data_IF_955187585103
#
_entry.id   IF_955187585103
#
_cell.length_a   1.000
_cell.length_b   1.000
_cell.length_c   1.000
_cell.angle_alpha   90.00
_cell.angle_beta   90.00
_cell.angle_gamma   90.00
#
_symmetry.space_group_name_H-M   'P 1'
#
loop_
_entity.id
_entity.type
_entity.pdbx_description
1 polymer ?
#
# COMPACT_ATOMS: atom_id res chain seq x y z
N UNK A 1 12.51 -14.04 7.87
CA UNK A 1 11.46 -13.95 7.96
C UNK A 1 10.71 -15.06 7.16
N UNK A 2 10.59 -14.72 5.98
CA UNK A 2 10.24 -16.13 4.77
C UNK A 2 10.48 -16.91 4.91
N UNK A 3 11.90 -17.56 4.82
CA UNK A 3 12.85 -18.68 4.79
C UNK A 3 12.25 -19.39 6.10
N UNK A 4 12.16 -18.72 7.56
CA UNK A 4 11.47 -19.39 8.84
C UNK A 4 10.17 -20.05 8.64
N UNK A 5 9.31 -19.17 8.31
CA UNK A 5 8.08 -19.32 7.87
C UNK A 5 8.12 -20.69 6.75
N UNK A 6 8.48 -21.08 5.99
CA UNK A 6 9.26 -22.05 4.89
C UNK A 6 9.18 -23.17 5.87
N UNK A 7 10.48 -23.45 6.17
CA UNK A 7 11.15 -24.33 7.26
C UNK A 7 10.34 -24.92 8.04
N UNK A 8 9.68 -23.78 9.19
CA UNK A 8 8.72 -24.26 9.90
C UNK A 8 7.65 -25.23 9.44
N UNK A 9 6.84 -24.59 8.57
CA UNK A 9 5.94 -25.60 7.76
C UNK A 9 6.96 -26.83 7.36
N UNK A 10 8.15 -27.19 6.93
CA UNK A 10 8.15 -28.31 6.30
C UNK A 10 8.95 -28.98 7.15
N UNK A 11 9.46 -28.54 8.66
CA UNK A 11 10.87 -29.46 9.45
C UNK A 11 9.19 -29.72 10.71
N UNK A 12 8.30 -29.16 10.56
CA UNK A 12 6.77 -29.53 11.63
C UNK A 12 6.11 -30.18 10.84
N UNK A 13 6.14 -30.44 9.71
CA UNK A 13 4.93 -31.33 8.95
C UNK A 13 3.88 -30.76 8.92
N UNK A 14 3.81 -29.45 8.59
CA UNK A 14 2.80 -28.72 8.57
C UNK A 14 2.58 -28.04 7.25
N UNK A 15 1.49 -27.03 7.21
CA UNK A 15 1.48 -26.43 5.63
C UNK A 15 1.66 -25.01 5.63
N UNK A 16 2.10 -24.47 4.36
CA UNK A 16 2.12 -23.02 4.17
C UNK A 16 1.13 -22.42 3.46
N UNK A 17 0.86 -21.61 4.08
CA UNK A 17 -0.37 -20.96 3.42
C UNK A 17 0.24 -19.37 2.95
N UNK A 18 -0.22 -18.99 1.88
CA UNK A 18 0.31 -17.85 1.38
C UNK A 18 -0.97 -16.82 0.82
N UNK A 19 -1.11 -15.85 1.38
CA UNK A 19 -2.14 -15.07 1.01
C UNK A 19 -1.98 -13.30 0.93
N UNK A 20 -2.60 -13.10 0.18
CA UNK A 20 -2.95 -11.45 -0.46
C UNK A 20 -3.76 -10.82 -1.26
N UNK A 21 -3.85 -10.03 -1.83
CA UNK A 21 -4.55 -9.33 -2.85
C UNK A 21 -3.75 -9.61 -4.31
N UNK A 22 -4.76 -10.04 -5.06
CA UNK A 22 -3.93 -10.44 -5.99
C UNK A 22 -4.25 -10.13 -7.42
N UNK A 23 -3.74 -9.20 -7.46
CA UNK A 23 -3.75 -7.79 -8.74
C UNK A 23 -1.89 -7.56 -8.87
N UNK A 24 -2.25 -6.71 -10.28
CA UNK A 24 -1.02 -6.17 -10.53
C UNK A 24 -1.11 -4.72 -10.25
N UNK A 25 -1.95 -4.27 -9.64
CA UNK A 25 -2.33 -2.75 -9.51
C UNK A 25 -1.28 -2.12 -8.65
N UNK A 26 -0.08 -2.75 -7.59
CA UNK A 26 0.88 -2.28 -6.73
C UNK A 26 0.55 -1.40 -5.79
N UNK A 27 -0.61 -1.33 -5.39
CA UNK A 27 -0.87 -0.20 -4.57
C UNK A 27 -1.29 -1.45 -2.72
N UNK A 28 -1.40 -2.48 -2.61
CA UNK A 28 -1.48 -2.98 -1.66
C UNK A 28 -0.05 -4.27 -1.97
N UNK A 29 -0.22 -4.82 -3.05
CA UNK A 29 0.43 -5.91 -3.66
C UNK A 29 0.69 -6.19 -5.00
N UNK A 30 1.84 -7.09 -5.03
CA UNK A 30 2.00 -7.52 -6.64
C UNK A 30 2.23 -8.87 -6.87
N UNK A 31 1.20 -9.65 -7.98
CA UNK A 31 0.78 -11.38 -8.72
C UNK A 31 3.03 -11.48 -8.24
N UNK A 32 3.91 -11.11 -8.78
CA UNK A 32 5.34 -10.89 -8.65
C UNK A 32 5.68 -11.95 -7.15
N UNK A 33 5.07 -11.26 -6.23
CA UNK A 33 5.38 -11.51 -4.96
C UNK A 33 4.70 -12.80 -5.17
N UNK A 34 3.57 -13.10 -4.88
CA UNK A 34 3.39 -15.20 -4.92
C UNK A 34 3.54 -15.71 -5.77
N UNK A 35 3.88 -15.37 -6.64
CA UNK A 35 5.01 -16.18 -7.77
C UNK A 35 6.52 -16.58 -6.91
N UNK A 36 7.19 -15.51 -6.57
CA UNK A 36 8.25 -15.59 -5.83
C UNK A 36 7.94 -16.45 -4.87
N UNK A 37 7.14 -15.78 -3.32
CA UNK A 37 7.06 -17.20 -2.81
C UNK A 37 6.24 -18.49 -3.21
N UNK A 38 6.02 -18.67 -4.08
CA UNK A 38 5.75 -20.02 -4.69
C UNK A 38 7.45 -20.98 -4.54
N UNK A 39 8.15 -20.17 -5.90
CA UNK A 39 9.45 -20.39 -6.57
C UNK A 39 10.39 -20.58 -5.12
N UNK A 40 10.44 -19.57 -4.29
CA UNK A 40 10.90 -19.98 -2.91
C UNK A 40 10.77 -21.19 -1.59
N UNK A 41 8.99 -21.05 -2.01
CA UNK A 41 8.46 -22.44 -1.18
C UNK A 41 9.48 -23.86 -1.78
N UNK A 42 9.49 -24.13 -3.15
CA UNK A 42 10.07 -25.03 -3.83
C UNK A 42 11.27 -25.20 -4.13
N UNK A 43 12.23 -24.09 -3.78
CA UNK A 43 13.19 -24.03 -3.19
C UNK A 43 13.86 -24.98 -1.82
N UNK A 44 13.01 -24.54 -0.57
CA UNK A 44 13.07 -25.27 0.37
C UNK A 44 12.55 -26.18 0.23
N UNK A 45 11.83 -26.72 -0.32
CA UNK A 45 11.11 -28.29 -0.80
C UNK A 45 9.79 -28.48 0.42
N UNK A 46 9.20 -26.77 0.43
CA UNK A 46 8.13 -27.16 0.65
C UNK A 46 6.92 -27.89 0.11
N UNK A 47 6.04 -28.95 0.89
CA UNK A 47 5.61 -29.81 -0.31
C UNK A 47 3.93 -29.99 -0.55
N UNK A 48 3.37 -28.84 0.94
CA UNK A 48 1.79 -28.32 1.17
C UNK A 48 2.03 -26.74 1.06
N UNK A 49 1.58 -26.76 0.06
CA UNK A 49 1.55 -24.96 -0.01
C UNK A 49 0.57 -24.58 -0.63
N UNK A 50 -0.41 -23.99 -0.19
CA UNK A 50 -2.05 -23.35 -0.68
C UNK A 50 -2.22 -21.67 -0.88
N UNK A 51 -2.55 -21.12 -1.81
CA UNK A 51 -2.39 -19.94 -1.76
C UNK A 51 -4.37 -19.31 -1.70
N UNK A 52 -4.37 -18.38 -0.83
CA UNK A 52 -5.53 -17.82 -0.41
C UNK A 52 -5.36 -16.34 -1.08
N UNK A 53 -6.77 -16.47 -2.54
CA UNK A 53 -6.61 -14.83 -3.37
C UNK A 53 -7.29 -14.14 -2.90
N UNK A 54 -7.41 -12.98 -2.67
CA UNK A 54 -8.12 -11.64 -1.94
C UNK A 54 -8.20 -11.30 -3.51
N UNK A 55 -9.49 -10.55 -4.23
CA UNK A 55 -9.70 -10.59 -5.26
C UNK A 55 -10.01 -8.86 -5.32
N UNK A 56 -9.33 -8.00 -6.24
CA UNK A 56 -9.30 -7.12 -5.86
C UNK A 56 -10.16 -5.70 -6.89
N UNK A 57 -10.69 -5.59 -7.87
CA UNK A 57 -11.67 -5.18 -8.70
C UNK A 57 -11.57 -3.70 -7.99
N UNK A 58 -10.85 -2.79 -7.70
CA UNK A 58 -10.64 -1.32 -7.19
C UNK A 58 -9.62 -0.59 -7.58
N UNK A 59 -8.37 -1.42 -7.99
CA UNK A 59 -7.00 -0.57 -7.84
C UNK A 59 -6.69 -1.68 -9.04
N UNK A 60 -7.50 -2.55 -9.93
CA UNK A 60 -7.56 -2.57 -10.98
C UNK A 60 -9.00 -3.04 -11.95
N UNK A 61 -8.97 -3.36 -12.89
CA UNK A 61 -10.74 -3.81 -13.63
C UNK A 61 -11.26 -4.44 -12.88
N UNK A 62 -12.80 -3.88 -12.33
CA UNK A 62 -13.66 -4.72 -11.28
C UNK A 62 -13.64 -6.32 -11.98
N UNK A 63 -13.39 -6.22 -13.48
CA UNK A 63 -13.59 -7.50 -13.89
C UNK A 63 -12.59 -8.75 -14.47
N UNK A 64 -10.65 -8.38 -13.65
CA UNK A 64 -9.55 -8.78 -14.35
C UNK A 64 -9.70 -10.04 -13.50
N UNK A 65 -10.19 -9.93 -12.41
CA UNK A 65 -9.72 -11.01 -11.36
C UNK A 65 -9.69 -12.76 -11.84
N UNK A 66 -10.65 -13.34 -12.89
CA UNK A 66 -10.64 -14.45 -13.49
C UNK A 66 -9.12 -14.37 -13.87
N UNK A 67 -9.37 -13.45 -14.97
CA UNK A 67 -7.53 -13.67 -15.65
C UNK A 67 -6.19 -13.62 -14.61
N UNK A 68 -6.31 -13.37 -13.36
CA UNK A 68 -5.52 -13.33 -12.58
C UNK A 68 -5.07 -14.45 -11.89
N UNK A 69 -6.01 -15.32 -11.67
CA UNK A 69 -6.00 -16.61 -11.18
C UNK A 69 -5.50 -17.48 -12.22
N UNK A 70 -5.99 -17.75 -13.46
CA UNK A 70 -5.75 -18.10 -15.13
C UNK A 70 -4.10 -18.07 -14.87
N UNK A 71 -3.39 -17.07 -14.59
CA UNK A 71 -2.24 -16.52 -14.60
C UNK A 71 -1.54 -17.01 -13.11
N UNK A 72 -2.27 -17.50 -11.93
CA UNK A 72 -1.88 -18.06 -10.89
C UNK A 72 -1.76 -19.60 -11.21
N UNK A 73 -2.58 -19.79 -11.82
CA UNK A 73 -3.07 -21.89 -12.42
C UNK A 73 -1.54 -21.90 -13.22
N UNK A 74 -1.20 -21.10 -14.06
CA UNK A 74 -0.29 -21.84 -14.80
C UNK A 74 1.06 -21.31 -14.00
N UNK A 75 1.28 -20.15 -13.26
CA UNK A 75 2.73 -20.10 -12.94
C UNK A 75 2.70 -21.43 -11.51
N UNK A 76 1.12 -21.86 -10.98
CA UNK A 76 1.90 -22.95 -9.80
C UNK A 76 1.72 -24.61 -10.98
N UNK A 77 1.23 -24.37 -12.10
CA UNK A 77 1.43 -25.63 -13.16
C UNK A 77 3.54 -25.66 -13.03
N UNK A 78 3.57 -24.19 -13.49
CA UNK A 78 5.35 -24.12 -14.33
C UNK A 78 6.38 -24.61 -13.04
N UNK A 79 6.13 -23.55 -11.68
CA UNK A 79 6.89 -23.88 -10.94
C UNK A 79 6.55 -25.28 -10.16
N UNK A 80 5.55 -25.91 -9.94
CA UNK A 80 5.50 -27.90 -9.77
C UNK A 80 4.93 -27.67 -8.08
N UNK A 81 4.44 -26.66 -7.47
CA UNK A 81 4.38 -26.68 -6.09
C UNK A 81 3.16 -25.62 -6.16
N UNK A 82 2.12 -25.50 -5.22
CA UNK A 82 1.05 -24.83 -4.51
C UNK A 82 -0.13 -25.19 -5.08
N UNK A 83 -1.04 -24.82 -4.56
CA UNK A 83 -2.56 -25.27 -5.11
C UNK A 83 -3.76 -23.85 -4.21
N UNK A 84 -3.94 -23.39 -5.49
CA UNK A 84 -5.34 -22.34 -5.00
C UNK A 84 -6.64 -23.14 -4.17
N UNK A 85 -6.38 -22.39 -3.01
CA UNK A 85 -7.42 -23.19 -1.84
C UNK A 85 -8.59 -22.00 -1.70
N UNK A 86 -9.01 -20.99 -2.02
CA UNK A 86 -10.01 -20.03 -2.18
C UNK A 86 -10.06 -18.82 -2.88
N UNK A 87 -10.85 -17.93 -3.11
CA UNK A 87 -11.08 -16.92 -3.55
C UNK A 87 -11.91 -15.59 -2.73
N UNK A 88 -11.95 -14.62 -2.62
CA UNK A 88 -12.54 -13.70 -1.61
C UNK A 88 -12.43 -12.07 -2.16
N UNK A 89 -13.19 -11.34 -2.23
CA UNK A 89 -13.56 -10.19 -2.44
C UNK A 89 -12.81 -9.56 -1.25
N UNK A 90 -12.34 -8.06 -1.85
CA UNK A 90 -11.52 -7.62 -1.00
C UNK A 90 -12.06 -6.77 0.02
N UNK A 91 -13.36 -6.64 -0.65
CA UNK A 91 -14.64 -6.25 0.40
C UNK A 91 -14.45 -7.02 1.93
N UNK A 92 -15.03 -7.81 2.31
CA UNK A 92 -15.18 -8.72 3.53
C UNK A 92 -13.57 -9.01 4.22
N UNK A 93 -12.31 -9.58 3.47
CA UNK A 93 -10.99 -9.93 3.34
C UNK A 93 -10.11 -9.11 4.15
N UNK A 94 -10.36 -7.81 3.41
CA UNK A 94 -9.35 -6.49 3.59
C UNK A 94 -10.00 -5.52 4.21
N UNK A 95 -11.39 -5.34 4.99
CA UNK A 95 -12.01 -4.33 5.77
C UNK A 95 -11.11 -3.73 6.66
N UNK A 96 -11.05 -2.63 6.85
CA UNK A 96 -10.29 -1.66 7.51
C UNK A 96 -10.93 -0.53 8.39
N UNK A 97 -12.74 -0.96 8.26
CA UNK A 97 -13.41 -0.01 8.91
C UNK A 97 -14.32 -0.52 10.37
N UNK A 98 -13.67 -1.54 10.54
CA UNK A 98 -14.10 -2.38 12.15
C UNK A 98 -15.46 -2.97 11.43
N UNK A 99 -15.46 -3.47 10.17
CA UNK A 99 -16.88 -4.45 10.04
C UNK A 99 -16.23 -6.02 10.25
N UNK A 100 -16.45 -6.34 11.49
CA UNK A 100 -16.20 -7.55 11.76
C UNK A 100 -16.72 -8.92 11.41
N UNK A 101 -17.64 -8.21 11.29
CA UNK A 101 -19.00 -9.34 10.29
C UNK A 101 -18.38 -10.14 8.79
N UNK A 102 -17.68 -8.98 8.33
CA UNK A 102 -17.15 -9.26 7.04
C UNK A 102 -16.09 -9.89 7.03
N UNK A 103 -15.09 -9.43 8.02
CA UNK A 103 -14.04 -10.11 8.27
C UNK A 103 -14.11 -11.57 8.75
N UNK A 104 -15.32 -12.14 9.85
CA UNK A 104 -15.42 -13.23 10.36
C UNK A 104 -15.76 -14.67 8.90
N UNK A 105 -16.49 -13.73 7.94
CA UNK A 105 -17.02 -14.66 6.58
C UNK A 105 -16.07 -14.86 6.39
N UNK A 106 -14.67 -13.52 6.06
CA UNK A 106 -13.38 -14.70 5.49
C UNK A 106 -12.70 -15.66 6.39
N UNK A 107 -12.50 -14.81 7.48
CA UNK A 107 -11.51 -16.21 8.71
C UNK A 107 -12.56 -17.09 8.26
N UNK A 108 -13.75 -17.71 8.53
CA UNK A 108 -14.60 -19.16 8.16
C UNK A 108 -14.27 -19.59 7.28
N UNK A 109 -13.95 -19.15 6.21
CA UNK A 109 -14.08 -19.68 4.83
C UNK A 109 -12.30 -19.95 4.88
N UNK A 110 -11.42 -19.48 5.41
CA UNK A 110 -10.02 -19.96 5.39
C UNK A 110 -9.73 -20.99 6.38
N UNK A 111 -10.62 -21.16 7.59
CA UNK A 111 -10.39 -21.97 8.70
C UNK A 111 -11.01 -23.33 8.59
N UNK A 112 -12.56 -22.81 8.46
CA UNK A 112 -13.51 -23.85 8.23
C UNK A 112 -14.27 -24.17 7.18
N UNK A 113 -13.71 -23.84 5.87
CA UNK A 113 -14.17 -24.08 4.69
C UNK A 113 -15.82 -23.41 4.78
N UNK A 114 -16.33 -22.61 5.15
CA UNK A 114 -17.69 -22.25 5.22
C UNK A 114 -17.63 -21.12 3.81
N UNK A 115 -18.45 -21.20 3.10
CA UNK A 115 -18.65 -19.78 1.84
C UNK A 115 -19.58 -20.87 1.01
N UNK A 116 -19.29 -19.87 -0.34
CA UNK A 116 -19.56 -20.42 -1.85
C UNK A 116 -18.59 -22.10 -2.07
N UNK A 117 -18.90 -22.96 -3.14
CA UNK A 117 -17.79 -23.87 -3.17
C UNK A 117 -17.55 -23.75 -4.40
N UNK A 118 -16.36 -23.99 -4.41
CA UNK A 118 -16.17 -24.61 -6.47
C UNK A 118 -15.04 -25.85 -6.76
N UNK A 119 -15.24 -26.12 -7.91
CA UNK A 119 -13.92 -26.86 -8.34
C UNK A 119 -12.82 -26.24 -9.18
N UNK A 120 -13.20 -25.24 -9.95
CA UNK A 120 -12.49 -24.22 -10.90
C UNK A 120 -12.44 -22.64 -9.73
N UNK A 121 -11.55 -22.30 -9.46
CA UNK A 121 -11.80 -20.45 -8.72
C UNK A 121 -11.74 -19.69 -10.00
N UNK A 122 -10.96 -20.04 -11.14
CA UNK A 122 -11.18 -19.06 -12.32
C UNK A 122 -12.97 -19.03 -12.61
N UNK A 123 -13.54 -19.95 -12.65
CA UNK A 123 -14.85 -20.35 -13.46
C UNK A 123 -15.93 -19.78 -12.23
N UNK A 124 -15.55 -20.12 -10.85
CA UNK A 124 -16.54 -19.40 -10.12
C UNK A 124 -16.40 -18.04 -9.99
N UNK A 125 -15.24 -17.16 -10.34
CA UNK A 125 -15.17 -15.67 -10.33
C UNK A 125 -15.66 -15.38 -11.72
N UNK A 126 -16.07 -15.86 -12.93
CA UNK A 126 -16.71 -15.44 -14.55
C UNK A 126 -18.18 -16.31 -13.79
N UNK A 127 -18.44 -16.50 -13.49
CA UNK A 127 -19.62 -16.81 -12.66
C UNK A 127 -20.42 -15.91 -11.50
N UNK A 128 -19.49 -15.33 -10.92
CA UNK A 128 -19.90 -14.36 -10.45
C UNK A 128 -20.22 -12.92 -11.19
N UNK A 129 -19.88 -12.90 -11.96
CA UNK A 129 -19.52 -11.53 -12.88
C UNK A 129 -20.77 -11.82 -13.78
N UNK A 130 -21.40 -13.00 -14.26
CA UNK A 130 -22.90 -13.23 -15.12
C UNK A 130 -24.01 -13.14 -14.15
N UNK A 131 -23.39 -12.90 -12.80
CA UNK A 131 -24.78 -12.36 -11.31
C UNK A 131 -24.55 -11.22 -11.07
N UNK A 132 -23.88 -10.19 -11.45
CA UNK A 132 -23.23 -8.83 -11.67
C UNK A 132 -22.80 -8.32 -10.55
N UNK A 133 -21.92 -9.19 -10.23
CA UNK A 133 -20.77 -9.13 -8.94
C UNK A 133 -19.34 -9.07 -9.17
N UNK A 134 -18.84 -8.26 -8.95
CA UNK A 134 -17.35 -8.17 -9.72
C UNK A 134 -16.47 -8.27 -8.18
N UNK A 135 -15.39 -8.24 -8.70
CA UNK A 135 -13.89 -8.87 -8.51
C UNK A 135 -14.13 -8.35 -6.86
N UNK A 136 -14.22 -6.93 -6.22
CA UNK A 136 -14.59 -6.77 -4.92
C UNK A 136 -15.46 -7.35 -3.86
N UNK A 137 -16.42 -7.71 -4.88
CA UNK A 137 -17.74 -8.06 -3.78
C UNK A 137 -17.66 -9.76 -4.18
N UNK A 138 -16.93 -10.57 -4.24
CA UNK A 138 -16.98 -11.65 -4.78
C UNK A 138 -16.88 -12.32 -3.44
N UNK A 139 -18.53 -12.89 -2.99
CA UNK A 139 -18.49 -13.84 -1.83
C UNK A 139 -17.18 -14.76 -1.43
N UNK A 140 -16.88 -15.42 0.04
CA UNK A 140 -15.94 -15.77 0.13
C UNK A 140 -16.44 -17.50 0.01
N UNK A 141 -15.52 -17.79 -1.24
CA UNK A 141 -15.53 -19.15 -2.34
C UNK A 141 -14.35 -20.23 -1.96
N UNK A 142 -14.64 -21.41 -1.43
CA UNK A 142 -13.83 -22.37 -1.11
C UNK A 142 -13.77 -23.36 -1.92
N UNK A 143 -12.44 -23.28 -2.74
CA UNK A 143 -11.96 -24.45 -3.60
C UNK A 143 -12.13 -26.21 -2.79
N UNK A 144 -12.88 -26.90 -3.76
CA UNK A 144 -12.88 -28.48 -2.92
C UNK A 144 -12.72 -29.43 -4.40
N UNK A 145 -11.87 -30.22 -3.66
CA UNK A 145 -11.20 -31.35 -4.39
C UNK A 145 -11.82 -32.67 -3.74
N UNK A 146 -12.55 -33.58 -4.62
CA UNK A 146 -12.35 -35.19 -3.98
C UNK A 146 -13.81 -34.87 -2.84
N UNK A 147 -14.83 -33.60 -3.03
CA UNK A 147 -15.67 -33.51 -1.87
C UNK A 147 -15.35 -32.59 -0.61
N UNK A 148 -13.68 -32.40 -0.39
CA UNK A 148 -13.52 -32.03 0.76
C UNK A 148 -12.39 -30.69 0.38
N UNK A 149 -12.42 -29.76 1.35
CA UNK A 149 -12.09 -28.47 1.25
C UNK A 149 -10.36 -27.74 0.91
N UNK A 150 -10.17 -27.83 0.19
CA UNK A 150 -8.86 -27.32 -0.34
C UNK A 150 -8.12 -26.58 0.57
N UNK A 151 -6.92 -26.77 1.64
CA UNK A 151 -5.76 -25.93 2.26
C UNK A 151 -6.51 -25.36 3.26
N UNK A 152 -7.79 -25.88 4.25
CA UNK A 152 -7.86 -25.40 5.26
C UNK A 152 -6.64 -24.54 6.48
N UNK A 153 -6.37 -23.41 7.31
CA UNK A 153 -5.65 -23.14 8.05
C UNK A 153 -5.76 -23.67 9.49
N UNK A 154 -4.93 -24.36 9.99
CA UNK A 154 -5.01 -25.12 10.69
C UNK A 154 -3.87 -25.07 11.97
N UNK A 155 -3.92 -25.65 13.06
CA UNK A 155 -3.05 -24.95 14.47
C UNK A 155 -1.50 -25.74 13.89
N UNK A 156 -0.72 -24.02 14.04
CA UNK A 156 0.91 -24.85 13.77
C UNK A 156 1.18 -24.68 12.26
N UNK A 157 0.27 -24.40 11.21
CA UNK A 157 0.33 -23.94 9.98
C UNK A 157 1.42 -22.46 10.64
N UNK A 158 1.81 -22.72 8.77
CA UNK A 158 2.78 -21.37 8.60
C UNK A 158 2.08 -20.59 7.69
N UNK A 159 2.20 -19.14 8.00
CA UNK A 159 1.32 -18.35 7.07
C UNK A 159 1.83 -16.96 6.83
N UNK A 160 2.10 -16.72 5.30
CA UNK A 160 2.51 -15.51 5.20
C UNK A 160 1.62 -14.80 4.25
N UNK A 161 1.21 -13.58 4.81
CA UNK A 161 0.77 -12.54 3.75
C UNK A 161 1.85 -11.55 2.90
N UNK A 162 1.36 -11.66 1.84
CA UNK A 162 2.13 -10.82 0.88
C UNK A 162 1.13 -9.22 0.29
N UNK A 163 0.60 -9.00 1.32
CA UNK A 163 0.40 -7.57 0.85
C UNK A 163 1.90 -6.72 1.74
N UNK A 164 2.26 -5.42 1.11
CA UNK A 164 2.96 -4.78 1.77
C UNK A 164 2.48 -3.51 2.32
N UNK A 165 1.02 -2.98 1.75
CA UNK A 165 0.13 -1.98 2.51
C UNK A 165 -0.38 -2.54 3.60
N UNK A 166 -0.54 -1.77 4.79
CA UNK A 166 -0.94 -2.24 5.78
C UNK A 166 -2.08 -2.17 6.94
N UNK A 167 -2.74 -0.95 5.66
CA UNK A 167 -3.99 -0.36 6.48
C UNK A 167 -5.33 -1.51 5.81
N UNK A 168 -5.35 -2.39 5.07
CA UNK A 168 -6.29 -2.99 4.86
C UNK A 168 -5.84 -5.00 5.27
N UNK A 169 -4.53 -5.01 5.63
CA UNK A 169 -4.13 -6.65 6.52
C UNK A 169 -3.97 -6.50 7.42
N UNK A 170 -4.42 -5.53 8.43
CA UNK A 170 -4.55 -5.07 10.13
C UNK A 170 -5.84 -6.58 10.19
N UNK A 171 -7.08 -5.92 10.25
CA UNK A 171 -7.77 -6.76 10.44
C UNK A 171 -7.48 -8.54 10.12
N UNK A 172 -7.69 -8.81 9.48
CA UNK A 172 -7.80 -10.78 9.35
C UNK A 172 -6.37 -10.99 9.57
N UNK A 173 -4.87 -10.15 9.96
CA UNK A 173 -3.67 -10.96 10.11
C UNK A 173 -4.35 -10.50 11.67
N UNK A 174 -4.85 -9.62 12.59
CA UNK A 174 -5.18 -9.51 13.98
C UNK A 174 -6.27 -11.23 14.16
N UNK A 175 -6.98 -11.41 13.14
CA UNK A 175 -7.66 -12.15 13.65
C UNK A 175 -7.26 -13.83 13.45
N UNK A 176 -5.98 -14.38 12.75
CA UNK A 176 -5.37 -15.10 12.48
C UNK A 176 -4.48 -15.56 13.68
N UNK A 177 -3.28 -14.25 13.73
CA UNK A 177 -2.67 -14.45 14.38
C UNK A 177 -2.49 -13.96 16.07
N UNK A 178 -3.05 -13.30 16.39
CA UNK A 178 -3.12 -12.91 17.74
C UNK A 178 -4.24 -13.92 18.67
N UNK A 179 -3.32 -14.31 19.88
CA UNK A 179 -3.63 -15.26 20.93
C UNK A 179 -4.43 -14.67 21.66
N UNK A 180 -4.85 -13.40 21.79
CA UNK A 180 -5.93 -12.15 22.26
C UNK A 180 -6.63 -11.50 20.97
N UNK A 181 -7.46 -12.10 20.60
CA UNK A 181 -8.61 -11.33 19.74
C UNK A 181 -9.19 -10.34 20.01
N UNK A 182 -8.42 -9.24 20.30
CA UNK A 182 -8.71 -7.88 20.83
C UNK A 182 -9.30 -7.39 19.74
N UNK A 183 -10.88 -6.44 19.75
CA UNK A 183 -10.29 -5.58 18.67
C UNK A 183 -10.72 -3.88 19.08
N UNK A 184 -10.09 -3.17 18.29
CA UNK A 184 -9.69 -1.54 18.63
C UNK A 184 -11.58 -0.93 18.56
N UNK A 185 -12.13 -1.34 17.92
CA UNK A 185 -13.31 -0.74 17.99
C UNK A 185 -14.07 -1.72 17.52
N UNK A 186 -15.83 -1.69 17.80
CA UNK A 186 -16.86 -2.85 17.43
C UNK A 186 -16.49 -4.25 18.37
N UNK A 187 -17.24 -5.30 17.48
CA UNK A 187 -17.48 -6.38 18.49
C UNK A 187 -16.35 -7.90 17.69
N UNK A 188 -15.44 -7.97 18.61
CA UNK A 188 -14.76 -9.04 18.14
C UNK A 188 -16.05 -10.05 17.34
N UNK A 189 -15.96 -11.16 16.92
CA UNK A 189 -16.32 -12.88 16.23
C UNK A 189 -15.79 -13.40 17.11
N UNK A 190 -16.38 -14.53 17.77
CA UNK A 190 -16.13 -15.79 17.85
C UNK A 190 -15.41 -16.48 17.08
N UNK A 191 -13.55 -16.94 17.50
CA UNK A 191 -13.22 -17.86 16.41
C UNK A 191 -13.16 -19.35 16.84
N UNK A 192 -14.10 -19.77 16.27
CA UNK A 192 -14.76 -21.22 16.14
C UNK A 192 -13.80 -22.49 16.34
N UNK A 193 -12.65 -22.00 15.73
CA UNK A 193 -11.26 -22.97 15.72
C UNK A 193 -10.41 -22.50 17.34
N UNK A 194 -11.06 -21.90 17.85
CA UNK A 194 -9.65 -21.10 18.98
C UNK A 194 -8.58 -20.44 18.14
N UNK A 195 -7.56 -20.33 19.06
CA UNK A 195 -6.43 -20.00 18.58
C UNK A 195 -5.39 -20.88 17.63
N UNK A 196 -5.43 -20.42 16.68
CA UNK A 196 -4.69 -21.84 15.71
C UNK A 196 -3.03 -21.93 16.32
N UNK A 197 -2.64 -20.68 16.80
CA UNK A 197 -0.80 -20.73 17.06
C UNK A 197 -0.41 -20.76 15.56
N UNK A 198 -0.10 -19.88 14.43
CA UNK A 198 0.01 -20.40 13.43
C UNK A 198 1.76 -19.86 13.70
N UNK A 199 2.76 -20.04 12.60
CA UNK A 199 3.65 -19.35 12.61
C UNK A 199 3.37 -17.97 11.27
N UNK A 200 3.37 -17.07 11.59
CA UNK A 200 3.10 -15.98 10.76
C UNK A 200 3.58 -14.96 10.74
N UNK A 201 3.88 -14.27 9.24
CA UNK A 201 4.96 -13.47 8.88
C UNK A 201 4.34 -12.80 8.22
N UNK A 202 4.74 -11.13 8.31
CA UNK A 202 3.70 -10.02 7.38
C UNK A 202 4.64 -9.88 6.43
N UNK A 203 4.38 -9.64 5.10
CA UNK A 203 5.58 -8.36 4.57
C UNK A 203 6.20 -6.89 5.14
N UNK A 204 4.99 -6.43 5.63
CA UNK A 204 6.03 -5.19 6.32
C UNK A 204 5.30 -5.14 8.29
N UNK A 205 5.72 -4.19 8.60
CA UNK A 205 4.64 -3.92 9.82
C UNK A 205 3.45 -3.04 10.07
N UNK A 206 2.36 -4.37 9.59
CA UNK A 206 1.04 -4.05 9.77
C UNK A 206 0.42 -2.97 11.11
N UNK A 207 0.70 -3.68 12.31
CA UNK A 207 0.63 -2.88 13.86
C UNK A 207 1.66 -3.69 14.87
N UNK A 208 1.96 -2.34 15.01
CA UNK A 208 3.29 -2.26 15.90
C UNK A 208 3.11 -2.75 17.08
N UNK A 209 1.78 -3.31 17.56
CA UNK A 209 1.24 -3.87 18.59
C UNK A 209 0.96 -5.00 18.71
N UNK A 210 0.83 -5.84 17.05
CA UNK A 210 1.10 -7.48 16.78
C UNK A 210 2.33 -8.48 17.39
N UNK A 211 1.75 -9.33 18.53
CA UNK A 211 2.69 -10.30 18.72
C UNK A 211 2.85 -11.74 18.53
N UNK A 212 4.34 -12.01 18.62
CA UNK A 212 3.98 -13.22 18.04
C UNK A 212 4.53 -13.79 16.46
N UNK A 213 4.36 -12.11 15.91
CA UNK A 213 4.45 -11.91 14.19
C UNK A 213 6.04 -11.73 13.83
N UNK A 214 6.40 -12.35 13.08
CA UNK A 214 7.56 -12.18 11.71
C UNK A 214 7.15 -10.79 10.77
N UNK A 215 8.09 -10.37 10.68
CA UNK A 215 7.87 -9.20 9.58
C UNK A 215 9.21 -9.42 8.55
N UNK A 216 8.82 -9.59 7.45
CA UNK A 216 9.88 -9.96 6.05
C UNK A 216 10.59 -9.03 5.72
N UNK A 217 9.84 -7.77 5.50
CA UNK A 217 10.67 -6.17 5.01
C UNK A 217 10.16 -5.43 6.18
N UNK A 218 11.13 -5.10 7.07
CA UNK A 218 10.77 -4.50 8.02
C UNK A 218 10.75 -2.75 7.48
N UNK A 219 10.26 -1.52 7.99
CA UNK A 219 11.28 -0.58 7.99
C UNK A 219 12.48 0.23 8.01
N UNK A 220 13.20 0.31 6.98
CA UNK A 220 14.13 0.50 7.30
C UNK A 220 14.21 2.05 7.63
N UNK A 221 15.02 2.06 8.55
CA UNK A 221 15.37 3.82 8.55
C UNK A 221 16.56 4.50 7.37
N UNK A 222 16.23 5.41 6.89
CA UNK A 222 17.21 6.14 5.93
C UNK A 222 18.15 6.50 6.52
N UNK A 223 19.48 6.11 6.44
CA UNK A 223 20.49 7.25 7.16
C UNK A 223 20.96 7.88 6.22
N UNK A 224 21.63 8.52 6.69
CA UNK A 224 22.51 9.51 5.53
C UNK A 224 21.51 10.47 4.81
N UNK A 225 20.25 10.72 4.77
CA UNK A 225 19.95 11.50 3.97
C UNK A 225 20.04 12.99 3.98
N UNK A 226 19.83 13.51 2.84
CA UNK A 226 20.33 14.94 2.27
C UNK A 226 20.27 16.00 3.07
N UNK A 227 19.09 15.72 4.24
CA UNK A 227 18.92 16.65 5.04
C UNK A 227 20.25 16.60 6.05
N UNK A 228 20.15 15.17 6.65
CA UNK A 228 21.23 14.85 7.65
C UNK A 228 22.35 15.09 7.13
N UNK A 229 23.26 14.76 5.86
CA UNK A 229 23.99 15.40 5.38
C UNK A 229 24.95 16.93 5.35
N UNK A 230 23.36 17.61 4.93
CA UNK A 230 23.58 18.96 5.00
C UNK A 230 23.72 19.48 6.24
N UNK A 231 23.24 18.64 7.62
CA UNK A 231 23.51 19.31 8.64
C UNK A 231 24.83 18.77 9.37
N UNK A 232 25.82 17.92 8.63
CA UNK A 232 26.67 17.68 9.08
C UNK A 232 27.74 18.57 8.75
N UNK A 233 27.39 18.89 7.61
CA UNK A 233 28.34 20.34 6.47
C UNK A 233 28.03 21.09 7.46
N UNK A 234 27.61 21.75 8.48
CA UNK A 234 26.95 22.60 9.22
C UNK A 234 25.92 23.60 8.29
N UNK A 235 25.39 23.20 6.90
CA UNK A 235 24.57 24.19 6.07
C UNK A 235 23.04 24.42 6.85
N UNK A 236 22.65 25.52 6.19
CA UNK A 236 21.66 26.01 6.85
C UNK A 236 20.73 25.35 5.73
N UNK A 237 19.09 25.20 5.78
CA UNK A 237 18.25 24.60 5.27
C UNK A 237 17.06 24.91 5.33
N UNK A 238 16.50 25.44 4.54
CA UNK A 238 14.84 25.77 4.49
C UNK A 238 14.10 24.42 3.91
N UNK A 239 13.12 23.98 4.64
CA UNK A 239 12.08 23.54 3.93
C UNK A 239 10.30 24.25 4.14
N UNK A 240 9.83 24.42 2.78
CA UNK A 240 8.63 25.23 2.50
C UNK A 240 8.38 25.00 1.79
N UNK A 241 6.93 24.90 2.23
CA UNK A 241 5.23 24.34 1.16
C UNK A 241 4.17 24.94 2.08
N UNK A 242 3.25 24.93 0.76
CA UNK A 242 1.89 24.66 1.61
C UNK A 242 0.91 23.72 2.60
N UNK A 243 0.33 23.96 3.20
CA UNK A 243 -0.32 22.57 3.85
C UNK A 243 -0.60 21.23 3.20
N UNK A 244 -0.88 20.83 1.91
CA UNK A 244 -0.88 19.97 1.24
C UNK A 244 0.29 18.90 0.69
N UNK A 245 1.42 19.90 1.06
CA UNK A 245 2.81 19.58 0.60
C UNK A 245 3.57 19.55 1.91
N UNK A 246 3.00 20.01 2.60
CA UNK A 246 4.44 20.05 3.96
C UNK A 246 4.96 18.75 4.08
N UNK A 247 4.31 17.90 4.96
CA UNK A 247 4.61 16.64 4.78
C UNK A 247 5.96 16.16 3.41
N UNK A 248 5.49 16.30 2.79
CA UNK A 248 6.46 16.18 1.28
C UNK A 248 7.92 16.26 1.69
N UNK A 249 7.64 17.85 2.01
CA UNK A 249 9.40 18.35 2.02
C UNK A 249 9.98 18.59 3.46
N UNK A 250 9.06 17.86 4.09
CA UNK A 250 9.55 17.35 5.84
C UNK A 250 9.79 15.97 6.14
N UNK A 251 8.57 15.45 6.89
CA UNK A 251 8.65 14.39 7.02
C UNK A 251 9.18 12.94 5.85
N UNK A 252 8.35 12.77 4.64
CA UNK A 252 9.33 11.95 3.18
C UNK A 252 10.49 12.38 2.99
N UNK A 253 10.77 13.62 3.16
CA UNK A 253 12.04 13.92 2.83
C UNK A 253 13.09 13.47 3.86
N UNK A 254 12.75 13.69 4.96
CA UNK A 254 13.98 12.73 5.84
C UNK A 254 13.53 11.76 6.44
N UNK A 255 13.01 10.71 5.30
CA UNK A 255 12.95 9.35 5.45
C UNK A 255 11.97 9.22 6.57
N UNK A 256 10.67 9.53 6.56
CA UNK A 256 9.90 9.26 7.50
C UNK A 256 10.32 9.62 9.19
N UNK A 257 11.01 10.57 9.13
CA UNK A 257 11.56 11.56 10.86
C UNK A 257 11.01 12.57 10.72
N UNK A 258 9.96 12.89 11.37
CA UNK A 258 9.27 14.32 12.14
C UNK A 258 10.50 15.06 12.67
N UNK A 259 11.30 14.76 13.45
CA UNK A 259 12.07 15.90 13.74
C UNK A 259 13.08 16.29 12.98
N UNK A 260 13.04 17.69 13.05
CA UNK A 260 13.72 18.25 12.12
C UNK A 260 15.42 17.85 12.26
N UNK A 261 16.53 17.87 11.13
CA UNK A 261 17.86 17.92 11.53
C UNK A 261 18.01 19.45 11.94
N UNK A 262 19.36 19.23 12.62
CA UNK A 262 20.43 20.23 12.70
C UNK A 262 20.27 21.51 11.26
N UNK A 263 20.23 22.42 12.31
CA UNK A 263 20.33 23.62 10.98
C UNK A 263 18.53 24.10 10.21
N UNK A 264 17.82 22.75 10.03
CA UNK A 264 16.91 22.68 9.35
C UNK A 264 15.53 23.78 9.66
N UNK A 265 15.07 24.90 8.94
CA UNK A 265 13.89 25.41 9.56
C UNK A 265 12.91 24.75 8.50
N UNK A 266 11.93 25.12 8.45
CA UNK A 266 10.12 24.94 8.38
C UNK A 266 9.29 26.13 8.61
N UNK A 267 9.12 26.25 7.38
CA UNK A 267 7.64 27.25 6.63
C UNK A 267 6.74 26.64 6.38
N UNK A 268 5.55 26.81 6.97
CA UNK A 268 4.57 26.46 6.31
C UNK A 268 3.65 27.32 6.52
N UNK A 269 2.64 27.41 5.19
CA UNK A 269 2.06 28.14 4.64
C UNK A 269 0.31 27.54 4.66
N UNK A 270 -0.55 28.48 5.18
CA UNK A 270 -1.88 27.38 4.91
C UNK A 270 -2.47 27.34 4.00
N UNK A 271 -2.70 26.05 3.50
CA UNK A 271 -3.28 26.04 2.14
C UNK A 271 -4.77 26.87 2.12
N UNK A 272 -5.51 27.29 1.02
CA UNK A 272 -6.92 27.94 0.90
C UNK A 272 -8.22 27.04 1.62
N UNK A 273 -9.01 27.34 2.58
CA UNK A 273 -10.29 26.41 2.79
C UNK A 273 -11.10 26.62 1.96
N UNK A 274 -10.80 25.38 0.82
CA UNK A 274 -11.89 25.75 -0.40
C UNK A 274 -12.51 23.77 -0.09
N UNK A 275 -13.51 23.93 -0.60
CA UNK A 275 -14.09 22.18 -0.90
C UNK A 275 -13.27 21.32 -2.04
N UNK A 276 -12.79 21.89 -3.40
CA UNK A 276 -12.10 21.19 -3.91
C UNK A 276 -10.81 22.24 -4.78
N UNK A 277 -9.86 22.36 -4.63
CA UNK A 277 -9.02 23.26 -5.71
C UNK A 277 -8.90 23.75 -6.86
N UNK A 278 -9.99 23.28 -7.86
CA UNK A 278 -10.20 23.79 -8.75
C UNK A 278 -10.68 25.22 -8.52
N UNK A 279 -11.22 25.30 -7.71
CA UNK A 279 -12.57 26.69 -7.47
C UNK A 279 -10.87 27.48 -6.95
N UNK A 280 -9.98 27.04 -6.48
CA UNK A 280 -8.56 27.91 -6.30
C UNK A 280 -7.42 27.89 -6.91
N UNK A 281 -7.67 26.88 -7.89
CA UNK A 281 -6.42 26.61 -8.66
C UNK A 281 -4.93 27.08 -8.17
N UNK A 282 -4.86 28.69 -8.32
CA UNK A 282 -3.54 29.52 -7.37
C UNK A 282 -3.16 28.73 -6.23
N UNK A 283 -3.97 28.33 -5.28
CA UNK A 283 -4.07 28.15 -3.81
C UNK A 283 -3.40 28.83 -3.16
N UNK A 284 -2.02 28.12 -2.43
CA UNK A 284 -1.48 29.26 -1.79
C UNK A 284 0.05 29.62 -2.39
N UNK A 285 0.16 29.15 -3.61
CA UNK A 285 1.25 29.52 -4.47
C UNK A 285 2.43 30.54 -4.34
N UNK A 286 1.06 32.01 -4.70
CA UNK A 286 1.57 33.27 -4.56
C UNK A 286 2.52 33.62 -3.16
N UNK A 287 2.08 33.40 -1.77
CA UNK A 287 2.07 33.33 -0.54
C UNK A 287 3.26 32.65 -0.39
N UNK A 288 3.50 31.31 -0.71
CA UNK A 288 5.15 30.49 -1.04
C UNK A 288 5.98 31.24 -1.37
N UNK A 289 5.51 31.40 -2.72
CA UNK A 289 6.69 31.96 -3.46
C UNK A 289 7.27 33.80 -2.39
N UNK A 290 6.24 34.69 -2.34
CA UNK A 290 6.96 35.59 -1.39
C UNK A 290 7.51 35.37 -0.38
N UNK A 291 7.35 34.23 0.44
CA UNK A 291 7.91 33.95 1.65
C UNK A 291 9.52 33.73 1.20
N UNK A 292 9.48 32.31 0.35
CA UNK A 292 10.64 32.17 -0.19
C UNK A 292 11.44 33.18 -0.77
N UNK A 293 11.20 34.30 -1.71
CA UNK A 293 12.14 35.37 -1.86
C UNK A 293 12.19 36.48 -0.71
N UNK A 294 11.61 35.84 0.51
CA UNK A 294 11.90 36.59 1.94
C UNK A 294 13.26 36.11 2.16
N UNK A 295 12.98 34.80 2.45
CA UNK A 295 13.83 33.99 3.23
C UNK A 295 15.40 33.86 2.51
N UNK A 296 15.29 34.26 0.90
CA UNK A 296 16.21 34.33 -0.26
C UNK A 296 17.50 35.34 -0.27
N UNK A 297 16.27 36.84 0.41
CA UNK A 297 17.23 37.94 0.84
C UNK A 297 17.62 37.96 2.16
N UNK A 298 17.24 37.47 3.22
CA UNK A 298 18.30 36.93 4.21
C UNK A 298 19.30 36.56 4.08
N UNK A 299 19.33 35.39 2.94
CA UNK A 299 21.01 34.96 2.93
C UNK A 299 21.05 34.36 3.74
N UNK A 300 20.11 33.37 4.78
CA UNK A 300 20.80 32.97 5.82
C UNK A 300 21.02 31.36 5.10
N UNK A 301 19.96 30.85 4.42
CA UNK A 301 19.76 29.61 4.06
C UNK A 301 21.10 29.26 2.98
N UNK A 302 21.53 28.09 3.13
CA UNK A 302 22.81 27.20 1.87
C UNK A 302 21.61 26.59 0.83
N UNK A 303 20.82 25.80 1.56
CA UNK A 303 19.64 25.42 0.57
C UNK A 303 18.29 25.50 1.34
N UNK A 304 17.48 25.58 -0.22
CA UNK A 304 15.70 25.36 -0.17
C UNK A 304 15.07 24.57 -0.50
N UNK A 305 14.48 23.37 0.22
CA UNK A 305 13.62 22.66 -0.94
C UNK A 305 12.58 23.20 -0.07
N UNK A 306 11.85 23.13 -1.62
CA UNK A 306 10.12 24.17 -1.75
C UNK A 306 9.59 22.79 -2.69
N UNK A 307 8.51 22.95 -2.41
CA UNK A 307 7.24 21.87 -3.01
C UNK A 307 5.81 22.66 -3.54
N UNK A 308 5.40 23.26 -4.48
CA UNK A 308 3.98 23.69 -5.09
C UNK A 308 3.07 23.03 -5.40
N UNK A 309 1.95 22.69 -4.44
CA UNK A 309 1.25 21.66 -4.34
C UNK A 309 0.42 21.59 -5.80
N UNK A 310 -0.24 23.01 -6.49
CA UNK A 310 -0.71 23.05 -7.68
C UNK A 310 -1.55 21.74 -8.64
N UNK A 311 0.10 21.38 -9.31
CA UNK A 311 -0.04 20.28 -10.09
C UNK A 311 -0.90 19.20 -9.78
N UNK A 312 -0.24 18.73 -8.42
CA UNK A 312 -0.83 17.66 -8.15
C UNK A 312 -2.53 17.69 -7.19
N UNK A 313 -2.26 18.79 -6.46
CA UNK A 313 -3.76 18.89 -5.88
C UNK A 313 -4.70 19.32 -6.81
N UNK A 314 -4.54 20.06 -7.64
CA UNK A 314 -5.82 20.57 -8.53
C UNK A 314 -5.94 19.28 -9.80
N UNK A 315 -4.79 18.30 -10.25
CA UNK A 315 -4.33 17.62 -10.76
C UNK A 315 -6.31 16.95 -10.40
N UNK A 316 -5.93 16.03 -9.10
CA UNK A 316 -6.78 15.01 -8.73
C UNK A 316 -8.30 15.62 -8.34
N UNK A 317 -8.75 16.90 -9.10
CA UNK A 317 -9.86 17.51 -9.39
C UNK A 317 -10.70 16.97 -10.70
N UNK A 318 -9.55 16.37 -12.21
CA UNK A 318 -10.09 16.38 -13.12
C UNK A 318 -9.97 17.34 -14.20
N UNK A 319 -10.29 18.49 -13.22
CA UNK A 319 -10.91 20.08 -14.13
C UNK A 319 -9.74 20.45 -14.87
N UNK A 320 -10.12 20.34 -16.91
CA UNK A 320 -8.44 20.47 -17.04
C UNK A 320 -8.28 21.86 -17.44
N UNK A 321 -9.36 22.71 -17.13
CA UNK A 321 -9.35 24.68 -17.15
C UNK A 321 -8.54 25.10 -15.83
N UNK A 322 -8.91 24.28 -14.71
CA UNK A 322 -7.65 24.99 -13.54
C UNK A 322 -7.21 24.37 -13.21
N UNK A 323 -6.35 22.88 -14.03
CA UNK A 323 -5.08 22.51 -14.01
C UNK A 323 -3.98 23.43 -14.93
N UNK A 324 -4.89 23.53 -16.11
CA UNK A 324 -3.49 24.52 -16.88
C UNK A 324 -3.58 25.79 -16.33
N UNK A 325 -4.61 26.59 -15.09
CA UNK A 325 -4.31 27.77 -14.53
C UNK A 325 -3.16 27.42 -13.56
N UNK A 326 -3.44 26.06 -12.81
CA UNK A 326 -2.47 25.79 -11.68
C UNK A 326 -0.98 25.36 -12.13
N UNK A 327 -0.87 25.46 -13.61
CA UNK A 327 0.16 25.55 -14.50
C UNK A 327 1.08 26.49 -14.54
N UNK A 328 0.16 27.52 -15.22
CA UNK A 328 0.31 28.96 -15.25
C UNK A 328 1.09 29.74 -13.95
N UNK A 329 0.39 29.20 -12.79
CA UNK A 329 0.18 29.99 -12.04
C UNK A 329 1.87 29.44 -11.14
N UNK A 330 2.50 28.62 -11.26
CA UNK A 330 3.62 27.38 -10.94
C UNK A 330 4.64 27.84 -11.82
N UNK A 331 4.46 27.80 -12.98
CA UNK A 331 5.49 28.83 -13.63
C UNK A 331 5.92 30.23 -13.63
N UNK A 332 4.58 30.42 -13.10
CA UNK A 332 5.08 31.91 -13.12
C UNK A 332 5.91 32.04 -11.57
N UNK A 333 5.79 31.73 -10.50
CA UNK A 333 5.81 31.45 -9.20
C UNK A 333 7.46 30.91 -9.36
N UNK A 334 7.94 29.71 -9.73
CA UNK A 334 9.24 28.78 -10.21
C UNK A 334 10.13 29.96 -10.94
N UNK A 335 9.28 30.87 -11.68
CA UNK A 335 10.15 32.18 -12.48
C UNK A 335 10.36 33.27 -12.06
N UNK A 336 10.09 33.52 -10.89
CA UNK A 336 10.56 34.34 -9.86
C UNK A 336 11.32 33.47 -8.84
N UNK A 337 11.47 32.71 -8.21
CA UNK A 337 12.42 32.27 -7.55
C UNK A 337 13.30 31.99 -8.38
N UNK A 338 13.45 31.49 -9.18
CA UNK A 338 14.78 31.07 -10.05
C UNK A 338 15.25 32.03 -10.99
N UNK A 339 14.88 33.05 -11.14
CA UNK A 339 15.54 34.35 -11.61
C UNK A 339 16.30 35.04 -10.18
N UNK A 340 15.72 35.29 -9.15
CA UNK A 340 16.10 35.32 -8.09
C UNK A 340 17.69 34.99 -7.32
N UNK A 341 17.34 33.36 -7.57
CA UNK A 341 18.52 32.65 -7.01
C UNK A 341 19.73 32.55 -7.74
N UNK A 342 19.18 33.05 -9.58
CA UNK A 342 20.43 33.07 -10.63
C UNK A 342 20.94 34.54 -10.02
N UNK A 343 20.20 35.59 -9.53
CA UNK A 343 20.63 36.92 -9.30
C UNK A 343 21.76 36.72 -8.56
N UNK A 344 21.74 36.28 -7.36
CA UNK A 344 22.25 35.82 -5.97
C UNK A 344 23.73 34.96 -6.86
N UNK A 345 23.74 34.67 -7.71
CA UNK A 345 24.94 33.28 -7.90
C UNK A 345 24.47 32.08 -7.42
N UNK A 346 23.28 31.76 -7.10
CA UNK A 346 23.01 30.14 -6.80
C UNK A 346 22.49 29.41 -8.02
N UNK A 347 22.11 27.97 -7.29
CA UNK A 347 21.78 27.39 -8.57
C UNK A 347 20.30 26.77 -8.49
N UNK A 348 19.73 26.25 -9.08
CA UNK A 348 18.07 25.66 -8.64
C UNK A 348 18.04 24.44 -9.87
N UNK A 349 17.55 23.67 -8.99
CA UNK A 349 17.24 22.60 -9.48
C UNK A 349 15.39 22.08 -9.86
N UNK A 350 14.88 22.16 -10.85
CA UNK A 350 13.47 21.75 -11.05
C UNK A 350 13.16 20.18 -11.25
N UNK A 351 12.58 20.16 -10.40
CA UNK A 351 12.05 18.52 -10.68
C UNK A 351 10.48 18.25 -10.20
N UNK A 352 9.66 17.57 -10.18
CA UNK A 352 8.88 16.78 -9.43
C UNK A 352 8.83 15.41 -8.84
N UNK A 353 8.25 15.70 -7.75
CA UNK A 353 7.70 14.55 -6.69
C UNK A 353 7.38 13.06 -7.32
N UNK A 354 5.99 13.34 -8.16
CA UNK A 354 5.26 12.23 -9.16
C UNK A 354 4.94 13.07 -9.99
N UNK A 355 4.46 12.80 -11.30
CA UNK A 355 3.91 13.27 -12.12
C UNK A 355 1.67 12.86 -11.62
N UNK A 356 1.11 14.32 -12.15
CA UNK A 356 -0.58 14.15 -11.70
C UNK A 356 -1.24 14.73 -13.52
N UNK A 357 -0.97 16.23 -13.14
CA UNK A 357 -1.71 17.01 -13.70
C UNK A 357 -0.95 16.69 -15.53
N UNK A 358 0.21 16.49 -15.77
CA UNK A 358 0.87 16.06 -16.75
C UNK A 358 -0.25 14.45 -17.50
N UNK A 359 -0.85 13.94 -17.00
CA UNK A 359 -1.80 13.33 -17.67
C UNK A 359 -3.23 13.12 -17.52
N UNK A 360 -4.34 13.74 -17.64
CA UNK A 360 -5.55 14.25 -16.71
C UNK A 360 -6.42 12.78 -17.61
N UNK A 361 -6.20 12.84 -18.86
CA UNK A 361 -7.44 11.77 -19.93
C UNK A 361 -6.38 10.38 -19.85
N UNK A 362 -7.32 9.42 -20.45
CA UNK A 362 -6.81 8.12 -20.80
C UNK A 362 -6.80 8.57 -22.14
N UNK A 363 -5.90 7.84 -22.91
CA UNK A 363 -6.31 7.61 -24.59
C UNK A 363 -7.22 8.07 -24.92
N UNK A 364 -8.40 7.21 -24.69
CA UNK A 364 -9.36 6.97 -25.27
C UNK A 364 -10.49 8.14 -24.70
N UNK A 365 -9.61 9.37 -24.39
CA UNK A 365 -11.08 10.47 -24.06
C UNK A 365 -10.91 10.39 -21.95
#
# INVERSE_FOLDING_TARGET
ALVKAMDAAKNNGKKLHIYGLLSDGGVHSHTEHVYALLKMAKLRGVKEVFVHCFMDGRDVSPTSGAGFIRGLQSEIAKIGVGKIADVCGRYYVMDRDNNWDRVEKAYDMLTLGTGERCDDPAHAVEESYKKGVTDEFLLPTKVYENGKPVGLIEKGDSVICFNFRPDRARQITRAISQKEFIVPKGTAFERKTGWLNPVYTCFTVYDAEFKGVEIAFPKTRLDNTLGEYLAKLGKKQLRIAETEKYAHVTFFFNGGVEKPNDNEVRDLIPSPKVATYDLQPEMSAYEVTDKVLEELESGEFDVIILNYANCDMVGHTGVIPAAVKAVHTVNECVKKVTDKILEMGGAAILTADHGNADKLLSEDG
#
